data_IF_039113954006
#
_entry.id   IF_039113954006
#
_cell.length_a   1.000
_cell.length_b   1.000
_cell.length_c   1.000
_cell.angle_alpha   90.00
_cell.angle_beta   90.00
_cell.angle_gamma   90.00
#
_symmetry.space_group_name_H-M   'P 1'
#
loop_
_entity.id
_entity.type
_entity.pdbx_description
1 polymer ?
#
# COMPACT_ATOMS: atom_id res chain seq x y z
N UNK A 1 9.18 -49.62 -11.66
CA UNK A 1 8.83 -48.71 -12.78
C UNK A 1 9.42 -47.65 -11.88
N UNK A 2 10.63 -46.89 -12.88
CA UNK A 2 11.01 -45.74 -11.59
C UNK A 2 10.64 -44.70 -12.26
N UNK A 3 10.00 -43.88 -11.49
CA UNK A 3 9.50 -42.11 -12.01
C UNK A 3 10.73 -41.75 -11.75
N UNK A 4 10.93 -41.34 -12.96
CA UNK A 4 12.23 -40.11 -13.56
C UNK A 4 11.63 -38.54 -13.67
N UNK A 5 11.47 -38.17 -13.06
CA UNK A 5 10.81 -36.85 -12.25
C UNK A 5 12.32 -35.72 -13.13
N UNK A 6 11.50 -34.77 -14.40
CA UNK A 6 12.62 -33.91 -14.52
C UNK A 6 13.25 -32.61 -13.61
N UNK A 7 14.40 -32.68 -13.19
CA UNK A 7 14.68 -31.55 -12.12
C UNK A 7 14.62 -30.46 -12.46
N UNK A 8 13.76 -29.53 -11.87
CA UNK A 8 13.39 -27.97 -12.76
C UNK A 8 15.03 -27.05 -12.05
N UNK A 9 15.70 -26.49 -13.35
CA UNK A 9 16.44 -25.60 -12.61
C UNK A 9 16.42 -24.69 -11.72
N UNK A 10 17.01 -24.48 -10.60
CA UNK A 10 16.53 -23.51 -9.85
C UNK A 10 17.14 -22.36 -10.21
N UNK A 11 16.80 -21.40 -10.17
CA UNK A 11 17.75 -19.98 -10.24
C UNK A 11 19.24 -19.72 -9.51
N UNK A 12 20.07 -19.90 -10.39
CA UNK A 12 21.35 -19.55 -9.62
C UNK A 12 21.70 -18.02 -9.64
N UNK A 13 21.54 -17.25 -8.56
CA UNK A 13 21.48 -16.22 -8.12
C UNK A 13 23.03 -15.65 -7.62
N UNK A 14 23.80 -15.07 -8.96
CA UNK A 14 25.17 -15.08 -9.03
C UNK A 14 25.42 -13.40 -8.86
N UNK A 15 25.83 -12.97 -7.51
CA UNK A 15 25.26 -11.93 -7.58
C UNK A 15 26.19 -10.56 -8.22
N UNK A 16 25.52 -9.36 -8.21
CA UNK A 16 26.24 -8.09 -8.80
C UNK A 16 24.86 -7.08 -8.24
N UNK A 17 25.48 -5.96 -7.59
CA UNK A 17 26.28 -5.21 -6.67
C UNK A 17 25.53 -4.74 -5.66
N UNK A 18 26.45 -4.37 -4.70
CA UNK A 18 26.12 -2.94 -3.89
C UNK A 18 24.72 -2.56 -3.24
N UNK A 19 24.61 -2.45 -2.16
CA UNK A 19 24.14 -1.83 -1.47
C UNK A 19 24.71 -0.49 -1.14
N UNK A 20 23.86 0.75 -1.92
CA UNK A 20 23.97 1.69 -0.30
C UNK A 20 22.43 1.34 -0.25
N UNK A 21 22.57 1.50 1.43
CA UNK A 21 21.20 1.96 2.23
C UNK A 21 21.11 3.78 1.50
N UNK A 22 20.35 3.57 0.58
CA UNK A 22 19.38 4.49 -0.07
C UNK A 22 18.38 5.03 1.16
N UNK A 23 18.93 5.46 2.15
CA UNK A 23 17.70 6.13 3.17
C UNK A 23 16.72 6.50 2.64
N UNK A 24 15.43 6.07 2.21
CA UNK A 24 14.53 6.28 1.80
C UNK A 24 14.07 7.43 2.23
N UNK A 25 14.33 8.43 1.15
CA UNK A 25 13.87 9.81 1.62
C UNK A 25 12.23 9.92 1.84
N UNK A 26 12.40 10.90 3.01
CA UNK A 26 10.82 11.28 3.29
C UNK A 26 10.56 12.08 1.91
N UNK A 27 9.93 11.52 0.97
CA UNK A 27 8.83 11.78 0.04
C UNK A 27 8.23 12.12 0.26
N UNK A 28 8.06 13.06 1.03
CA UNK A 28 6.37 13.90 1.18
C UNK A 28 6.90 15.07 -0.24
N UNK A 29 6.20 14.38 -1.01
CA UNK A 29 5.83 14.49 -2.57
C UNK A 29 4.56 13.86 -3.08
N UNK A 30 3.64 14.48 -2.72
CA UNK A 30 2.60 15.11 -3.53
C UNK A 30 2.34 13.70 -4.95
N UNK A 31 2.16 12.61 -4.91
CA UNK A 31 2.07 11.37 -6.12
C UNK A 31 0.52 11.65 -5.87
N UNK A 32 -0.25 13.42 -6.69
CA UNK A 32 -1.69 13.02 -6.40
C UNK A 32 -2.51 12.54 -7.63
N UNK A 33 -2.59 11.23 -7.26
CA UNK A 33 -2.79 10.41 -7.80
C UNK A 33 -4.60 9.80 -7.38
N UNK A 34 -5.61 10.66 -7.55
CA UNK A 34 -6.33 11.37 -6.78
C UNK A 34 -7.26 9.54 -6.26
N UNK A 35 -7.18 8.66 -6.98
CA UNK A 35 -8.05 7.23 -6.16
C UNK A 35 -6.94 6.45 -6.11
N UNK A 36 -5.25 7.01 -5.91
CA UNK A 36 -4.76 6.03 -5.06
C UNK A 36 -4.42 6.33 -3.67
N UNK A 37 -4.93 8.13 -3.27
CA UNK A 37 -4.87 8.25 -2.01
C UNK A 37 -6.06 7.63 -1.24
N UNK A 38 -7.26 7.52 -1.73
CA UNK A 38 -8.46 7.02 -1.05
C UNK A 38 -7.92 5.19 -0.55
N UNK A 39 -7.73 4.70 -1.52
CA UNK A 39 -7.20 3.25 -1.65
C UNK A 39 -6.21 3.20 -0.21
N UNK A 40 -5.23 3.80 -0.50
CA UNK A 40 -3.97 3.81 1.08
C UNK A 40 -4.61 4.29 2.09
N UNK A 41 -5.77 5.49 2.16
CA UNK A 41 -6.48 5.35 3.00
C UNK A 41 -7.55 4.20 3.61
N UNK A 42 -8.26 3.48 2.66
CA UNK A 42 -8.99 2.32 2.87
C UNK A 42 -7.86 1.45 3.92
N UNK A 43 -7.00 0.97 3.00
CA UNK A 43 -5.90 -0.11 3.76
C UNK A 43 -5.23 -0.10 5.02
N UNK A 44 -5.12 1.47 5.04
CA UNK A 44 -4.31 1.69 6.81
C UNK A 44 -5.93 1.72 7.42
N UNK A 45 -7.05 1.87 7.11
CA UNK A 45 -8.47 1.70 7.83
C UNK A 45 -8.78 0.44 8.25
N UNK A 46 -8.57 -0.47 7.16
CA UNK A 46 -8.45 -1.77 7.65
C UNK A 46 -7.30 -2.87 8.44
N UNK A 47 -6.20 -2.07 8.55
CA UNK A 47 -5.04 -2.33 9.34
C UNK A 47 -5.35 -2.00 11.11
N UNK A 48 -6.07 -0.70 10.68
CA UNK A 48 -6.23 -0.05 12.37
C UNK A 48 -7.73 -0.84 12.73
N UNK A 49 -8.61 -1.27 12.08
CA UNK A 49 -10.05 -2.12 12.76
C UNK A 49 -9.16 -3.49 13.18
N UNK A 50 -8.46 -4.13 11.93
CA UNK A 50 -7.29 -5.74 12.36
C UNK A 50 -6.92 -5.36 13.87
N UNK A 51 -6.46 -3.67 14.08
CA UNK A 51 -5.46 -3.81 14.87
C UNK A 51 -6.48 -3.75 16.74
N UNK A 52 -7.92 -3.14 16.60
CA UNK A 52 -8.31 -2.31 17.72
C UNK A 52 -7.88 -0.95 17.61
N UNK A 53 -7.28 -0.46 16.87
CA UNK A 53 -6.71 0.70 17.12
C UNK A 53 -7.65 1.76 16.37
N UNK A 54 -9.10 2.06 17.68
CA UNK A 54 -9.86 2.98 17.54
C UNK A 54 -9.88 4.14 16.90
N UNK A 55 -8.82 4.72 17.72
CA UNK A 55 -8.62 6.57 17.38
C UNK A 55 -8.23 6.71 15.98
N UNK A 56 -7.50 5.50 15.66
CA UNK A 56 -6.83 5.92 14.03
C UNK A 56 -8.15 5.30 13.33
N UNK A 57 -9.24 4.53 13.35
CA UNK A 57 -10.14 3.98 12.54
C UNK A 57 -10.87 5.06 12.58
N UNK A 58 -11.11 6.05 13.30
CA UNK A 58 -11.94 7.79 13.46
C UNK A 58 -11.77 8.75 12.44
N UNK A 59 -10.30 8.55 13.03
CA UNK A 59 -9.74 9.58 11.94
C UNK A 59 -9.44 9.33 10.67
N UNK A 60 -9.16 7.92 10.12
CA UNK A 60 -9.49 7.62 8.75
C UNK A 60 -10.19 7.56 8.07
N UNK A 61 -11.64 7.34 8.91
CA UNK A 61 -12.85 7.72 8.57
C UNK A 61 -13.16 9.03 7.95
N UNK A 62 -12.43 9.73 9.12
CA UNK A 62 -12.75 11.49 8.67
C UNK A 62 -12.27 11.82 7.70
N UNK A 63 -10.73 11.31 7.26
CA UNK A 63 -10.27 11.99 6.15
C UNK A 63 -10.90 11.12 4.99
N UNK A 64 -11.17 10.12 4.96
CA UNK A 64 -11.40 9.36 3.81
C UNK A 64 -12.90 10.24 3.38
N UNK A 65 -13.78 10.73 4.42
CA UNK A 65 -15.02 11.14 4.00
C UNK A 65 -15.07 12.78 3.77
N UNK A 66 -13.58 13.45 4.27
CA UNK A 66 -13.57 14.74 3.64
C UNK A 66 -12.82 14.54 2.29
N UNK A 67 -12.08 13.32 1.94
CA UNK A 67 -11.92 13.22 0.51
C UNK A 67 -12.86 13.06 -0.19
N UNK A 68 -13.81 12.19 -0.25
CA UNK A 68 -14.80 11.77 -0.77
C UNK A 68 -16.01 12.75 -0.69
N UNK A 69 -16.32 13.81 -0.31
CA UNK A 69 -17.29 14.70 0.16
C UNK A 69 -16.88 16.11 -0.59
N UNK A 70 -15.48 15.94 -1.66
CA UNK A 70 -15.41 16.97 -2.72
C UNK A 70 -16.08 16.83 -3.67
N UNK A 71 -17.48 15.94 -4.02
CA UNK A 71 -18.16 15.41 -5.15
C UNK A 71 -19.54 14.97 -4.54
N UNK A 72 -20.13 16.11 -3.50
CA UNK A 72 -21.83 16.42 -3.30
C UNK A 72 -21.85 17.51 -3.98
N UNK A 73 -22.27 18.07 -5.16
CA UNK A 73 -22.84 18.67 -5.97
C UNK A 73 -23.64 19.23 -5.17
N UNK A 74 -23.72 21.05 -5.25
CA UNK A 74 -24.36 21.77 -4.18
C UNK A 74 -25.89 21.50 -5.10
N UNK A 75 -27.20 20.89 -4.50
CA UNK A 75 -28.46 20.98 -4.91
C UNK A 75 -29.09 22.34 -4.79
N UNK A 76 -29.57 22.59 -6.05
CA UNK A 76 -30.52 23.63 -6.47
C UNK A 76 -31.74 22.93 -6.76
#
# INVERSE_FOLDING_TARGET
MANTYPACPLPKTTGAEGHPFSSVRKTSSGFFEGGHQLEKLEFSLAVAVARGDQYKVDQLRSEIAALGDDGEEPGT
#
